data_IF_540633823508
#
_entry.id   IF_540633823508
#
_cell.length_a   1.000
_cell.length_b   1.000
_cell.length_c   1.000
_cell.angle_alpha   90.00
_cell.angle_beta   90.00
_cell.angle_gamma   90.00
#
_symmetry.space_group_name_H-M   'P 1'
#
loop_
_entity.id
_entity.type
_entity.pdbx_description
1 polymer ?
#
# COMPACT_ATOMS: atom_id res chain seq x y z
N UNK A 1 -6.41 18.18 9.52
CA UNK A 1 -5.32 17.73 10.04
C UNK A 1 -3.74 18.13 9.65
N UNK A 2 -3.13 18.92 10.89
CA UNK A 2 -2.19 19.28 10.79
C UNK A 2 -0.85 18.72 10.22
N UNK A 3 0.24 18.99 9.30
CA UNK A 3 0.84 18.39 8.79
C UNK A 3 2.12 18.15 10.03
N UNK A 4 2.18 16.96 10.47
CA UNK A 4 3.45 16.58 11.58
C UNK A 4 4.81 16.82 11.02
N UNK A 5 5.51 17.89 11.33
CA UNK A 5 6.57 18.05 10.75
C UNK A 5 7.85 17.42 11.58
N UNK A 6 8.97 17.45 10.94
CA UNK A 6 10.11 16.63 11.71
C UNK A 6 10.58 17.69 12.76
N UNK A 7 11.12 17.40 13.44
CA UNK A 7 11.82 18.26 14.85
C UNK A 7 12.94 18.91 14.56
N UNK A 8 13.92 19.59 14.91
CA UNK A 8 15.51 20.32 13.78
C UNK A 8 16.17 19.22 14.85
N UNK A 9 16.02 18.61 15.66
CA UNK A 9 16.83 17.19 16.30
C UNK A 9 16.97 15.72 15.04
N UNK A 10 15.41 15.90 14.79
CA UNK A 10 15.33 14.55 13.89
C UNK A 10 15.91 14.73 12.34
N UNK A 11 15.61 16.16 12.37
CA UNK A 11 16.41 16.66 10.80
C UNK A 11 17.71 16.35 11.16
N UNK A 12 18.37 16.88 11.91
CA UNK A 12 19.76 16.84 12.24
C UNK A 12 20.49 15.33 12.19
N UNK A 13 19.63 14.33 13.18
CA UNK A 13 19.67 12.76 12.99
C UNK A 13 19.36 12.19 11.68
N UNK A 14 18.71 12.30 10.69
CA UNK A 14 18.40 12.02 9.76
C UNK A 14 19.37 12.36 8.68
N UNK A 15 20.26 13.60 8.54
CA UNK A 15 21.24 13.90 7.61
C UNK A 15 22.21 13.63 7.78
N UNK A 16 22.70 13.51 9.34
CA UNK A 16 23.88 12.45 9.61
C UNK A 16 23.77 11.24 9.48
N UNK A 17 22.78 10.67 9.55
CA UNK A 17 22.69 9.01 9.06
C UNK A 17 23.34 8.80 7.56
N UNK A 18 22.15 9.64 6.85
CA UNK A 18 22.80 9.75 5.30
C UNK A 18 23.88 10.29 4.48
N UNK A 19 24.81 10.46 5.91
CA UNK A 19 26.07 11.17 5.21
C UNK A 19 26.57 11.51 3.89
N UNK A 20 25.50 12.69 3.69
CA UNK A 20 25.60 13.24 2.19
C UNK A 20 25.07 12.53 1.37
N UNK A 21 24.39 11.10 1.14
CA UNK A 21 23.98 10.64 0.14
C UNK A 21 22.10 10.05 0.21
N UNK A 22 22.12 10.42 -1.02
CA UNK A 22 20.13 9.59 -0.81
C UNK A 22 20.16 8.86 -0.22
N UNK A 23 19.31 8.63 0.40
CA UNK A 23 18.52 7.18 1.02
C UNK A 23 18.01 6.57 -0.31
N UNK A 24 16.94 7.25 -1.16
CA UNK A 24 16.62 6.13 -1.72
C UNK A 24 17.31 5.88 -3.29
N UNK A 25 18.42 6.60 -3.93
CA UNK A 25 19.19 6.54 -5.37
C UNK A 25 20.62 6.51 -4.89
N UNK A 26 20.65 6.54 -3.50
CA UNK A 26 22.32 6.21 -3.29
C UNK A 26 23.17 7.72 -4.21
N UNK A 27 22.64 8.71 -4.68
CA UNK A 27 23.61 10.06 -5.07
C UNK A 27 24.23 10.83 -4.04
N UNK A 28 24.95 11.38 -4.40
CA UNK A 28 25.92 12.07 -3.85
C UNK A 28 25.34 13.85 -3.95
N UNK A 29 24.38 13.98 -2.55
CA UNK A 29 24.28 15.08 -2.14
C UNK A 29 24.94 16.35 -2.07
N UNK A 30 25.29 17.51 -2.40
CA UNK A 30 25.37 18.83 -1.62
C UNK A 30 24.66 19.24 -0.38
N UNK A 31 25.60 19.58 0.88
CA UNK A 31 24.88 20.54 1.80
C UNK A 31 23.83 21.68 1.28
N UNK A 32 22.30 21.21 1.46
CA UNK A 32 21.09 22.27 0.96
C UNK A 32 20.38 20.97 -0.33
N UNK A 33 20.97 20.01 -0.98
CA UNK A 33 20.28 19.42 -2.08
C UNK A 33 19.41 18.46 -1.48
N UNK A 34 19.67 17.84 -0.35
CA UNK A 34 18.56 16.70 0.19
C UNK A 34 17.77 17.44 0.87
N UNK A 35 15.91 16.71 0.64
CA UNK A 35 15.21 17.23 1.67
C UNK A 35 14.75 15.94 2.74
N UNK A 36 14.48 16.36 3.86
CA UNK A 36 14.30 15.15 4.91
C UNK A 36 12.14 15.17 4.46
N UNK A 37 12.22 13.83 4.56
CA UNK A 37 10.75 13.16 4.29
C UNK A 37 10.38 12.19 4.65
N UNK A 38 9.26 11.83 4.88
CA UNK A 38 8.63 10.74 5.40
C UNK A 38 8.66 9.67 4.76
N UNK A 39 8.84 8.73 5.15
CA UNK A 39 8.96 7.05 4.45
C UNK A 39 7.40 6.85 4.09
N UNK A 40 6.74 6.48 5.32
CA UNK A 40 5.48 6.79 5.16
C UNK A 40 5.16 8.53 5.68
N UNK A 41 3.79 8.61 4.52
CA UNK A 41 3.31 9.70 4.34
C UNK A 41 2.44 9.60 6.18
N UNK A 42 2.53 11.43 6.76
CA UNK A 42 1.71 11.55 7.88
C UNK A 42 0.05 11.37 7.69
N UNK A 43 -0.15 11.57 6.53
CA UNK A 43 -1.70 11.23 5.86
C UNK A 43 -2.20 9.67 6.38
N UNK A 44 -1.35 8.93 6.54
CA UNK A 44 -1.65 7.17 6.47
C UNK A 44 -0.81 7.21 7.73
N UNK A 45 -0.75 7.80 8.53
CA UNK A 45 -0.34 7.69 9.92
C UNK A 45 1.17 7.89 10.37
N UNK A 46 1.98 8.17 9.28
CA UNK A 46 3.88 8.34 9.83
C UNK A 46 3.68 9.41 10.87
N UNK A 47 4.77 9.08 11.69
CA UNK A 47 5.36 9.55 12.86
C UNK A 47 6.24 10.22 12.35
N UNK A 48 6.47 11.77 12.62
CA UNK A 48 7.53 11.91 12.59
C UNK A 48 9.32 11.77 13.40
N UNK A 49 9.89 10.06 13.13
CA UNK A 49 10.50 9.74 14.27
C UNK A 49 12.02 9.33 12.96
N UNK A 50 13.21 9.35 13.82
CA UNK A 50 14.44 9.41 12.86
C UNK A 50 14.10 7.86 12.28
N UNK A 51 13.31 6.68 12.52
CA UNK A 51 13.06 5.76 11.88
C UNK A 51 12.19 6.10 10.67
N UNK A 52 11.38 6.69 10.33
CA UNK A 52 10.26 7.02 9.66
C UNK A 52 10.94 8.74 8.50
N UNK A 53 11.88 8.67 8.98
CA UNK A 53 12.05 10.19 8.25
C UNK A 53 13.73 9.20 7.56
N UNK A 54 13.62 10.04 5.99
CA UNK A 54 14.63 9.50 5.08
C UNK A 54 14.99 10.61 4.32
N UNK A 55 16.73 10.97 4.06
CA UNK A 55 17.34 12.33 3.50
C UNK A 55 17.01 11.80 1.83
N UNK A 56 16.48 12.47 1.14
CA UNK A 56 16.34 11.97 -0.21
C UNK A 56 16.59 13.55 -1.27
N UNK A 57 16.57 12.91 -2.15
CA UNK A 57 17.32 14.06 -3.89
C UNK A 57 16.00 14.79 -4.07
N UNK A 58 15.91 16.00 -4.40
CA UNK A 58 14.31 16.44 -4.84
C UNK A 58 13.81 15.41 -5.98
N UNK A 59 14.44 15.02 -7.14
CA UNK A 59 14.05 14.00 -7.92
C UNK A 59 13.06 13.14 -7.44
N UNK A 60 13.78 12.49 -6.61
CA UNK A 60 13.24 11.15 -5.70
C UNK A 60 11.98 11.57 -5.06
N UNK A 61 12.00 12.68 -4.27
CA UNK A 61 11.16 13.67 -3.60
C UNK A 61 10.02 13.72 -4.64
N UNK A 62 10.01 14.58 -5.96
CA UNK A 62 8.91 14.75 -6.72
C UNK A 62 7.99 13.41 -6.96
N UNK A 63 8.83 12.40 -7.01
CA UNK A 63 8.25 10.93 -7.99
C UNK A 63 7.68 10.10 -6.54
N UNK A 64 7.84 10.31 -5.19
CA UNK A 64 7.48 9.80 -4.04
C UNK A 64 6.11 10.57 -3.75
N UNK A 65 5.99 11.78 -3.78
CA UNK A 65 5.09 12.79 -3.75
C UNK A 65 3.87 12.28 -4.25
N UNK A 66 4.30 11.89 -5.73
CA UNK A 66 3.14 11.38 -6.73
C UNK A 66 2.23 9.87 -6.34
N UNK A 67 3.76 9.31 -6.00
CA UNK A 67 2.79 7.45 -5.43
C UNK A 67 2.03 8.07 -3.80
N UNK A 68 2.72 9.21 -3.26
CA UNK A 68 2.15 9.43 -1.97
C UNK A 68 0.54 9.68 -2.10
N UNK A 69 0.44 11.08 -2.56
CA UNK A 69 -0.88 11.65 -3.02
C UNK A 69 -1.69 10.28 -3.85
N UNK A 70 -1.32 9.77 -4.17
CA UNK A 70 -2.11 8.21 -5.14
C UNK A 70 -2.45 7.41 -4.14
N UNK A 71 -1.98 7.09 -2.65
CA UNK A 71 -1.83 6.16 -1.99
C UNK A 71 -3.18 7.01 -1.10
N UNK A 72 -2.79 8.35 -0.18
CA UNK A 72 -3.72 8.91 0.41
C UNK A 72 -5.12 8.72 -0.37
N UNK A 73 -5.07 9.59 -1.34
CA UNK A 73 -6.56 9.29 -1.93
C UNK A 73 -7.20 7.97 -2.26
N UNK A 74 -6.58 7.01 -2.25
CA UNK A 74 -7.07 5.46 -1.98
C UNK A 74 -7.86 5.31 -1.23
N UNK A 75 -6.82 5.54 0.14
CA UNK A 75 -7.22 5.92 1.14
C UNK A 75 -8.50 6.47 1.82
N UNK A 76 -8.34 7.55 1.54
CA UNK A 76 -9.59 8.64 1.68
C UNK A 76 -11.09 7.70 1.10
N UNK A 77 -10.32 7.72 -0.52
CA UNK A 77 -11.40 6.55 -0.84
C UNK A 77 -12.33 5.38 -0.08
N UNK A 78 -11.41 4.91 0.60
CA UNK A 78 -11.66 3.85 0.84
C UNK A 78 -12.02 3.84 2.71
N UNK A 79 -11.89 5.24 2.88
CA UNK A 79 -12.78 5.17 4.15
C UNK A 79 -13.69 6.10 4.05
N UNK A 80 -14.34 6.71 2.96
CA UNK A 80 -15.80 7.20 2.78
C UNK A 80 -16.24 6.26 2.27
N UNK A 81 -15.79 5.24 1.41
CA UNK A 81 -16.81 4.21 1.19
C UNK A 81 -17.57 3.29 2.29
N UNK A 82 -16.25 2.94 3.52
CA UNK A 82 -16.56 2.59 4.65
C UNK A 82 -17.62 3.29 5.37
N UNK A 83 -17.20 4.39 5.75
CA UNK A 83 -17.78 4.90 6.38
C UNK A 83 -19.58 5.20 6.04
N UNK A 84 -19.93 4.42 4.43
CA UNK A 84 -20.89 5.29 4.23
C UNK A 84 -20.88 6.89 3.54
N UNK A 85 -20.00 7.34 3.65
CA UNK A 85 -19.85 9.05 3.41
C UNK A 85 -19.75 8.88 1.46
N UNK A 86 -20.12 7.80 0.92
CA UNK A 86 -19.88 7.78 -0.46
C UNK A 86 -20.89 6.70 -0.12
N UNK A 87 -22.02 6.56 -0.70
CA UNK A 87 -22.64 5.48 -1.69
C UNK A 87 -22.48 5.00 -3.13
N UNK A 88 -22.56 3.64 -3.02
CA UNK A 88 -22.33 3.14 -4.12
C UNK A 88 -23.31 3.90 -5.40
N UNK A 89 -22.19 4.10 -6.34
CA UNK A 89 -23.53 4.33 -8.08
C UNK A 89 -24.49 3.35 -8.30
N UNK A 90 -25.28 3.85 -8.12
CA UNK A 90 -26.46 2.76 -8.56
C UNK A 90 -26.43 2.00 -9.83
N UNK A 91 -26.67 0.83 -10.00
CA UNK A 91 -27.00 0.31 -11.52
C UNK A 91 -27.87 1.20 -12.27
N UNK A 92 -27.29 1.07 -13.83
CA UNK A 92 -28.18 2.39 -14.53
C UNK A 92 -29.35 0.96 -14.53
N UNK A 93 -30.58 1.60 -14.83
CA UNK A 93 -31.71 1.24 -15.11
C UNK A 93 -31.81 1.31 -16.57
N UNK A 94 -30.99 0.55 -17.66
CA UNK A 94 -31.34 0.43 -18.72
C UNK A 94 -32.07 -1.04 -19.29
N UNK A 95 -32.38 -1.15 -20.68
CA UNK A 95 -32.79 -2.55 -20.94
C UNK A 95 -31.05 -3.25 -21.13
N UNK A 96 -30.83 -4.39 -21.05
CA UNK A 96 -29.83 -5.20 -20.88
C UNK A 96 -29.36 -5.42 -22.78
N UNK A 97 -28.27 -5.88 -22.87
CA UNK A 97 -28.14 -6.28 -24.23
C UNK A 97 -28.99 -7.08 -25.13
N UNK A 98 -29.81 -7.22 -25.95
CA UNK A 98 -30.50 -8.26 -26.42
C UNK A 98 -29.43 -9.96 -26.49
N UNK A 99 -30.26 -11.05 -25.78
CA UNK A 99 -29.48 -12.17 -25.60
C UNK A 99 -29.28 -12.90 -27.37
N UNK A 100 -28.05 -12.98 -27.85
CA UNK A 100 -28.42 -13.70 -28.54
C UNK A 100 -29.00 -15.47 -28.89
N UNK A 101 -29.47 -15.66 -29.80
CA UNK A 101 -30.08 -17.72 -29.36
C UNK A 101 -28.84 -18.20 -29.31
N UNK A 102 -28.07 -18.38 -30.01
CA UNK A 102 -26.83 -18.90 -29.42
C UNK A 102 -26.46 -18.86 -28.16
N UNK A 103 -26.43 -17.71 -27.13
CA UNK A 103 -26.24 -17.38 -25.94
C UNK A 103 -27.68 -18.43 -25.04
N UNK A 104 -28.92 -17.58 -25.43
CA UNK A 104 -30.07 -18.49 -25.05
C UNK A 104 -29.89 -20.19 -25.28
N UNK A 105 -29.26 -20.86 -25.74
CA UNK A 105 -29.07 -22.19 -25.99
C UNK A 105 -28.17 -22.78 -25.48
N UNK A 106 -27.03 -22.12 -24.64
CA UNK A 106 -25.88 -22.68 -24.04
C UNK A 106 -26.35 -23.07 -22.35
N UNK A 107 -26.14 -24.38 -22.68
CA UNK A 107 -25.83 -25.18 -21.54
C UNK A 107 -24.54 -24.97 -20.81
N UNK A 108 -25.01 -24.80 -19.03
CA UNK A 108 -24.08 -24.39 -18.15
C UNK A 108 -23.05 -26.32 -17.58
N UNK A 109 -22.09 -25.79 -18.25
CA UNK A 109 -21.13 -27.32 -17.54
C UNK A 109 -21.21 -27.08 -16.16
N UNK A 110 -21.39 -28.21 -15.45
CA UNK A 110 -20.99 -28.26 -14.01
C UNK A 110 -19.58 -27.63 -13.77
N UNK A 111 -19.29 -27.17 -12.57
CA UNK A 111 -18.09 -26.43 -12.45
C UNK A 111 -17.00 -27.38 -12.07
N UNK A 112 -15.92 -27.63 -11.85
CA UNK A 112 -14.60 -28.11 -11.68
C UNK A 112 -14.85 -27.71 -10.02
N UNK A 113 -14.52 -28.80 -9.71
CA UNK A 113 -14.44 -29.00 -7.64
C UNK A 113 -13.00 -27.99 -7.30
N UNK A 114 -13.35 -27.10 -6.53
CA UNK A 114 -12.27 -26.26 -5.96
C UNK A 114 -10.81 -27.00 -5.89
N UNK A 115 -10.09 -26.52 -6.13
CA UNK A 115 -8.53 -27.37 -6.00
C UNK A 115 -8.22 -26.79 -4.73
N UNK A 116 -8.36 -27.91 -4.02
CA UNK A 116 -7.32 -27.64 -2.45
C UNK A 116 -6.13 -27.22 -2.77
N UNK A 117 -6.29 -26.26 -1.81
CA UNK A 117 -4.68 -25.26 -2.06
C UNK A 117 -3.66 -25.63 -0.76
N UNK A 118 -4.31 -26.51 0.40
CA UNK A 118 -3.88 -26.71 1.63
C UNK A 118 -4.16 -28.21 1.69
N UNK A 119 -2.96 -28.75 1.95
CA UNK A 119 -3.44 -30.70 2.47
C UNK A 119 -3.32 -29.92 4.28
N UNK A 120 -4.43 -31.28 4.91
CA UNK A 120 -3.91 -30.92 6.36
C UNK A 120 -2.88 -31.70 6.81
N UNK A 121 -1.80 -31.09 7.70
CA UNK A 121 -0.76 -31.52 8.75
C UNK A 121 -0.68 -32.99 8.95
N UNK A 122 -0.08 -33.56 8.48
CA UNK A 122 -0.37 -35.08 9.18
C UNK A 122 -0.03 -35.11 10.48
N UNK A 123 -0.59 -35.52 11.11
CA UNK A 123 -0.62 -36.15 12.99
C UNK A 123 0.63 -36.63 13.03
N UNK A 124 1.76 -36.35 13.04
CA UNK A 124 2.97 -37.43 13.10
C UNK A 124 3.03 -37.76 14.87
N UNK A 125 2.13 -38.75 14.65
CA UNK A 125 2.53 -39.71 16.25
C UNK A 125 3.26 -39.93 17.03
N UNK A 126 4.16 -39.21 17.51
CA UNK A 126 5.62 -39.37 17.84
C UNK A 126 5.33 -40.76 18.50
N UNK A 127 6.78 -41.19 18.70
CA UNK A 127 7.12 -42.94 19.09
C UNK A 127 6.57 -42.55 21.06
N UNK A 128 6.08 -43.18 21.36
CA UNK A 128 6.16 -43.77 22.88
C UNK A 128 7.58 -44.86 23.24
N UNK A 129 8.48 -43.86 24.12
CA UNK A 129 9.64 -44.31 24.45
C UNK A 129 8.55 -45.52 25.30
N UNK A 130 9.37 -46.56 25.47
CA UNK A 130 9.13 -48.19 26.17
C UNK A 130 9.84 -48.63 26.26
N UNK A 131 11.04 -49.22 27.31
CA UNK A 131 11.42 -50.23 27.45
C UNK A 131 12.90 -50.84 26.93
#
# INVERSE_FOLDING_TARGET
MNRMEFSRKTKAAIIARAAGKCEACSAVLKPGEGEVDHILPCALGGEPTVANGRLICRVCHVEKTANDIRSIRKADRSRDKASGAIAPKQKIRSPGFPVSEKAARRQAKPPLPPRQLFAPAAIINQHTEGK
#
